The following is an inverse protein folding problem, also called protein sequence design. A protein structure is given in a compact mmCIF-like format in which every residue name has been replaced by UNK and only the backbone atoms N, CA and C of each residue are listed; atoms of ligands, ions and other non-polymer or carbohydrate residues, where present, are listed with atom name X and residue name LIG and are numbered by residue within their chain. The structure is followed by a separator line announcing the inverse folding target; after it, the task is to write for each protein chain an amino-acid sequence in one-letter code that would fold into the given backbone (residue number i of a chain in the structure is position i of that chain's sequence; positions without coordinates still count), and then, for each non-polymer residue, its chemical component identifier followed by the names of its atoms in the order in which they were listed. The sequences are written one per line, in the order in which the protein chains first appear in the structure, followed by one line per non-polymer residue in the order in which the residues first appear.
data_IF_581503706525
#
_entry.id   IF_581503706525
#
_cell.length_a   1.000
_cell.length_b   1.000
_cell.length_c   1.000
_cell.angle_alpha   90.00
_cell.angle_beta   90.00
_cell.angle_gamma   90.00
#
_symmetry.space_group_name_H-M   'P 1'
#
loop_
_entity.id
_entity.type
_entity.pdbx_description
1 polymer ?
#
# COMPACT_ATOMS: atom_id res chain seq x y z
N UNK A 1 -32.63 38.14 16.49
CA UNK A 1 -31.46 37.07 16.69
C UNK A 1 -31.65 35.99 15.41
N UNK A 2 -30.53 36.29 14.52
CA UNK A 2 -30.78 34.75 13.78
C UNK A 2 -29.60 33.25 14.69
N UNK A 3 -30.23 32.59 15.12
CA UNK A 3 -29.38 31.37 15.26
C UNK A 3 -28.48 31.19 14.23
N UNK A 4 -27.04 31.22 14.26
CA UNK A 4 -26.89 30.56 13.52
C UNK A 4 -26.30 29.08 13.84
N UNK A 5 -27.40 28.33 13.30
CA UNK A 5 -26.98 26.74 13.49
C UNK A 5 -25.64 26.87 12.64
N UNK A 6 -24.54 26.34 13.61
CA UNK A 6 -23.36 25.60 12.78
C UNK A 6 -24.07 24.59 12.43
N UNK A 7 -24.30 23.73 11.58
CA UNK A 7 -23.94 22.00 11.46
C UNK A 7 -22.92 21.73 12.30
N UNK A 8 -23.34 20.72 12.80
CA UNK A 8 -22.31 20.06 13.68
C UNK A 8 -20.92 19.85 12.51
N UNK A 9 -20.01 20.35 12.36
CA UNK A 9 -18.67 20.39 11.65
C UNK A 9 -17.92 18.48 12.43
N UNK A 10 -18.24 17.95 11.91
CA UNK A 10 -17.98 16.53 12.08
C UNK A 10 -16.13 16.91 12.05
N UNK A 11 -15.56 17.35 12.98
CA UNK A 11 -13.99 17.54 12.79
C UNK A 11 -13.54 16.03 12.74
N UNK A 12 -13.35 16.48 10.82
CA UNK A 12 -12.40 15.59 11.06
C UNK A 12 -11.30 14.18 11.16
N UNK A 13 -11.47 13.34 11.92
CA UNK A 13 -10.77 12.50 12.32
C UNK A 13 -9.99 11.52 11.68
N UNK A 14 -8.76 12.54 11.63
CA UNK A 14 -7.34 11.59 10.53
C UNK A 14 -7.03 10.88 11.69
N UNK A 15 -6.74 9.32 11.18
CA UNK A 15 -6.64 8.20 12.07
C UNK A 15 -5.31 7.56 11.28
N UNK A 16 -4.85 7.61 11.43
CA UNK A 16 -2.58 6.58 11.46
C UNK A 16 -2.24 5.52 11.90
N UNK A 17 -2.81 3.95 11.09
CA UNK A 17 -2.55 2.61 11.31
C UNK A 17 -1.04 2.32 10.85
N UNK A 18 -0.57 1.88 11.75
CA UNK A 18 0.84 1.20 11.53
C UNK A 18 0.20 -0.61 10.37
N UNK A 19 1.14 -0.73 9.52
CA UNK A 19 0.73 -1.95 8.66
C UNK A 19 2.18 -2.35 8.05
N UNK A 20 2.44 -3.59 8.60
CA UNK A 20 3.77 -4.03 7.59
C UNK A 20 3.28 -4.64 6.47
N UNK A 21 3.94 -4.51 5.20
CA UNK A 21 3.76 -5.42 3.75
C UNK A 21 4.33 -6.56 3.94
N UNK A 22 3.78 -7.60 3.39
CA UNK A 22 4.24 -8.69 2.86
C UNK A 22 4.21 -9.05 1.54
N UNK A 23 5.66 -9.44 1.13
CA UNK A 23 5.48 -9.81 -0.03
C UNK A 23 6.78 -10.94 -0.05
N UNK A 24 7.04 -11.55 -1.22
CA UNK A 24 8.05 -12.04 -1.39
C UNK A 24 8.58 -12.32 -2.90
N UNK A 25 10.25 -11.93 -2.84
CA UNK A 25 10.57 -12.27 -4.31
C UNK A 25 11.30 -13.48 -4.83
N UNK A 26 10.96 -14.53 -5.52
CA UNK A 26 10.79 -15.61 -6.03
C UNK A 26 12.23 -15.85 -7.24
N UNK A 27 12.21 -17.07 -7.03
CA UNK A 27 13.01 -17.20 -8.05
C UNK A 27 12.61 -17.58 -9.71
N UNK A 28 13.18 -17.29 -10.49
CA UNK A 28 12.41 -17.23 -12.03
C UNK A 28 12.21 -18.92 -12.60
N UNK A 29 11.26 -18.76 -13.58
CA UNK A 29 10.91 -20.25 -13.59
C UNK A 29 11.88 -20.96 -14.35
N UNK A 30 11.83 -22.19 -14.18
CA UNK A 30 12.83 -23.01 -14.73
C UNK A 30 12.71 -23.13 -16.06
N UNK A 31 14.00 -22.50 -16.34
CA UNK A 31 14.53 -22.80 -18.09
C UNK A 31 14.33 -21.05 -18.73
N UNK A 32 13.83 -19.94 -17.27
CA UNK A 32 13.38 -18.71 -18.51
C UNK A 32 14.86 -17.82 -18.01
N UNK A 33 14.71 -17.45 -19.32
CA UNK A 33 16.04 -16.51 -19.94
C UNK A 33 16.76 -15.57 -18.27
N UNK A 34 18.06 -15.97 -18.77
CA UNK A 34 18.61 -14.98 -17.70
C UNK A 34 18.23 -13.66 -17.18
N UNK A 35 17.73 -12.58 -17.86
CA UNK A 35 17.05 -11.52 -18.69
C UNK A 35 15.29 -11.26 -18.11
N UNK A 36 15.38 -12.74 -17.85
CA UNK A 36 13.77 -12.26 -16.84
C UNK A 36 14.11 -12.05 -15.35
N UNK A 37 13.23 -10.90 -15.27
CA UNK A 37 13.27 -10.53 -13.84
C UNK A 37 12.84 -11.65 -13.26
N UNK A 38 13.28 -11.20 -11.30
CA UNK A 38 12.79 -12.26 -10.43
C UNK A 38 11.30 -11.87 -9.97
N UNK A 39 10.10 -12.92 -9.75
CA UNK A 39 9.22 -13.14 -9.63
C UNK A 39 8.92 -12.44 -8.08
N UNK A 40 7.74 -10.98 -8.26
CA UNK A 40 7.35 -10.50 -6.93
C UNK A 40 5.72 -11.43 -6.68
N UNK A 41 5.61 -11.37 -5.53
CA UNK A 41 4.51 -12.27 -4.95
C UNK A 41 4.26 -11.96 -3.92
N UNK A 42 2.69 -11.34 -4.21
CA UNK A 42 2.10 -10.89 -3.01
C UNK A 42 1.19 -12.28 -2.08
N UNK A 43 1.84 -12.96 -0.85
CA UNK A 43 1.39 -14.32 -0.48
C UNK A 43 -0.14 -13.71 -0.01
N UNK A 44 -0.44 -12.76 0.30
CA UNK A 44 -1.42 -12.45 1.52
C UNK A 44 -1.94 -11.20 0.82
N UNK A 45 -2.61 -11.18 0.16
CA UNK A 45 -3.12 -10.25 -0.80
C UNK A 45 -4.76 -9.51 0.11
N UNK A 46 -5.46 -10.60 0.88
CA UNK A 46 -6.66 -10.05 1.44
C UNK A 46 -5.91 -9.73 3.01
N UNK A 47 -4.92 -9.31 3.63
CA UNK A 47 -4.61 -9.09 5.18
C UNK A 47 -4.38 -7.36 4.62
N UNK A 48 -4.76 -6.40 3.86
CA UNK A 48 -5.03 -5.36 3.73
C UNK A 48 -6.26 -4.52 3.44
N UNK A 49 -6.94 -5.47 3.96
CA UNK A 49 -8.62 -4.62 4.09
C UNK A 49 -9.17 -3.52 4.85
N UNK A 50 -9.12 -2.56 4.57
CA UNK A 50 -9.81 -1.83 5.51
C UNK A 50 -11.50 -1.87 5.46
N UNK A 51 -12.10 -2.69 6.83
CA UNK A 51 -13.69 -2.89 6.77
C UNK A 51 -13.79 -1.49 7.39
N UNK A 52 -15.01 -1.11 7.12
CA UNK A 52 -15.90 -0.02 7.88
C UNK A 52 -17.34 -0.73 8.68
N UNK A 53 -17.25 -1.05 9.60
CA UNK A 53 -18.45 -1.67 10.33
C UNK A 53 -19.80 -1.32 10.08
N UNK A 54 -20.94 -2.37 10.31
CA UNK A 54 -22.02 -1.78 10.23
C UNK A 54 -22.85 -0.60 11.15
N UNK A 55 -22.13 -0.78 12.21
CA UNK A 55 -23.01 0.31 13.01
C UNK A 55 -21.65 1.96 13.11
N UNK A 56 -20.80 1.96 11.72
CA UNK A 56 -20.25 3.17 11.49
C UNK A 56 -21.28 4.16 10.81
N UNK A 57 -21.28 5.79 11.12
CA UNK A 57 -22.17 6.40 10.62
C UNK A 57 -21.67 6.90 9.49
N UNK A 58 -20.28 7.05 9.46
CA UNK A 58 -19.54 7.37 8.38
C UNK A 58 -18.60 6.45 7.09
N UNK A 59 -18.70 6.88 6.11
CA UNK A 59 -17.60 5.77 5.15
C UNK A 59 -16.20 5.89 5.48
N UNK A 60 -15.04 5.54 4.75
CA UNK A 60 -13.46 6.35 5.53
C UNK A 60 -12.93 6.31 4.34
N UNK A 61 -11.95 7.17 3.33
CA UNK A 61 -10.87 7.16 2.70
C UNK A 61 -9.33 7.17 2.96
N UNK A 62 -9.23 6.11 2.35
CA UNK A 62 -7.40 6.54 2.69
C UNK A 62 -6.94 6.97 1.40
N UNK A 63 -6.31 8.60 2.05
CA UNK A 63 -5.57 9.79 1.27
C UNK A 63 -4.20 9.53 0.63
N UNK A 64 -3.52 8.86 1.77
CA UNK A 64 -1.98 8.45 1.74
C UNK A 64 -1.61 7.48 2.79
N UNK A 65 -0.26 7.36 1.91
CA UNK A 65 0.83 6.23 3.17
C UNK A 65 1.82 6.87 2.86
N UNK A 66 2.33 6.78 4.47
CA UNK A 66 3.81 6.45 4.71
C UNK A 66 4.65 5.31 4.42
N UNK A 67 5.79 5.65 3.81
CA UNK A 67 6.65 4.35 3.77
C UNK A 67 7.90 4.51 4.63
N UNK A 68 8.00 3.62 5.21
CA UNK A 68 9.80 3.49 5.70
C UNK A 68 10.30 2.10 5.90
N UNK A 69 11.29 2.18 5.13
CA UNK A 69 12.38 0.84 5.50
C UNK A 69 12.44 0.76 6.77
N UNK A 70 12.64 -0.68 7.13
CA UNK A 70 12.60 -1.24 8.48
C UNK A 70 14.39 -1.05 8.68
N UNK A 71 14.73 -1.11 9.72
CA UNK A 71 15.89 -0.68 10.64
C UNK A 71 17.06 -1.86 10.06
N UNK A 72 16.54 -2.86 10.31
CA UNK A 72 17.21 -4.34 9.49
C UNK A 72 18.04 -3.91 7.95
N UNK A 73 17.08 -3.18 7.33
CA UNK A 73 17.92 -2.41 6.17
C UNK A 73 18.41 -2.66 4.71
N UNK A 74 18.03 -4.24 4.56
CA UNK A 74 18.55 -5.29 3.69
C UNK A 74 17.28 -4.37 2.27
N UNK A 75 16.52 -4.53 2.43
CA UNK A 75 15.48 -3.65 1.12
C UNK A 75 15.71 -2.18 0.60
N UNK A 76 15.53 -2.16 -0.55
CA UNK A 76 15.62 -1.20 -1.29
C UNK A 76 14.44 -0.99 -2.19
N UNK A 77 13.96 0.08 -2.29
CA UNK A 77 12.71 0.37 -3.22
C UNK A 77 13.16 1.54 -4.31
N UNK A 78 12.95 1.07 -5.41
CA UNK A 78 12.92 1.46 -7.00
C UNK A 78 11.85 2.27 -6.91
N UNK A 79 11.89 3.09 -8.12
CA UNK A 79 10.93 4.62 -8.24
C UNK A 79 9.69 3.53 -9.03
N UNK A 80 9.65 3.30 -9.58
CA UNK A 80 8.84 2.33 -10.40
C UNK A 80 9.38 0.90 -11.23
N UNK A 81 8.04 0.00 -12.00
CA UNK A 81 8.94 -1.28 -12.40
C UNK A 81 10.18 -0.87 -13.02
N UNK A 82 10.64 -0.01 -14.32
CA UNK A 82 11.32 -0.06 -15.21
C UNK A 82 12.92 0.12 -14.56
N UNK A 83 12.49 0.71 -13.31
CA UNK A 83 14.02 1.05 -12.40
C UNK A 83 14.47 -0.04 -11.61
N UNK A 84 13.78 -0.66 -11.11
CA UNK A 84 13.32 -2.28 -10.66
C UNK A 84 14.25 -3.00 -11.55
N UNK A 85 13.47 -3.38 -13.07
CA UNK A 85 14.00 -3.80 -14.03
C UNK A 85 15.38 -3.91 -14.21
N UNK A 86 15.81 -2.64 -14.52
CA UNK A 86 17.08 -1.94 -14.26
C UNK A 86 18.34 -2.71 -13.65
N UNK A 87 18.10 -3.72 -12.37
CA UNK A 87 18.47 -3.82 -11.82
C UNK A 87 19.28 -5.14 -11.86
N UNK A 88 20.43 -5.45 -11.60
CA UNK A 88 21.12 -6.93 -12.17
C UNK A 88 22.15 -7.61 -10.66
N UNK A 89 22.61 -6.62 -9.84
CA UNK A 89 23.20 -6.84 -9.01
C UNK A 89 23.11 -7.12 -7.84
N UNK A 90 21.28 -6.59 -7.52
CA UNK A 90 20.89 -6.51 -5.73
C UNK A 90 19.27 -7.34 -5.67
N UNK A 91 19.23 -8.31 -5.79
CA UNK A 91 17.84 -9.41 -5.10
C UNK A 91 17.43 -8.67 -4.49
N UNK A 92 17.37 -7.73 -3.63
CA UNK A 92 16.75 -7.26 -2.45
C UNK A 92 16.15 -5.45 -2.65
N UNK A 93 16.49 -5.66 -4.07
CA UNK A 93 15.69 -3.92 -4.88
C UNK A 93 14.33 -4.25 -5.54
N UNK A 94 12.91 -3.95 -4.89
CA UNK A 94 12.19 -3.81 -5.86
C UNK A 94 11.11 -2.53 -5.68
N UNK A 95 10.42 -1.96 -6.66
CA UNK A 95 9.27 -1.53 -7.14
C UNK A 95 7.91 -1.78 -6.09
N UNK A 96 7.40 -1.02 -5.43
CA UNK A 96 6.07 -1.46 -4.89
C UNK A 96 5.36 -0.30 -5.15
N UNK A 97 3.81 -0.88 -5.90
CA UNK A 97 3.03 -0.02 -6.40
C UNK A 97 1.61 -0.74 -5.27
N UNK A 98 1.07 0.65 -4.74
CA UNK A 98 -0.39 0.45 -3.68
C UNK A 98 -1.54 1.29 -5.10
N UNK A 99 -2.32 0.57 -4.56
CA UNK A 99 -4.00 0.98 -5.32
C UNK A 99 -3.49 1.89 -6.51
N UNK A 100 -2.96 1.43 -7.40
CA UNK A 100 -2.54 2.03 -8.87
C UNK A 100 -1.03 3.58 -8.71
N UNK A 101 -0.80 3.21 -7.38
CA UNK A 101 0.18 4.31 -7.64
C UNK A 101 1.58 3.77 -7.25
N UNK A 102 2.86 4.11 -7.66
CA UNK A 102 4.11 3.52 -7.21
C UNK A 102 4.22 4.43 -6.45
N UNK A 103 5.01 3.57 -5.12
CA UNK A 103 5.60 4.33 -3.41
C UNK A 103 6.96 4.65 -3.57
N UNK A 104 7.41 5.43 -2.94
CA UNK A 104 8.65 5.88 -2.39
C UNK A 104 8.60 6.08 -1.19
N UNK A 105 9.72 6.19 -0.55
CA UNK A 105 10.18 6.17 0.86
C UNK A 105 9.25 7.73 1.00
N UNK A 106 9.23 7.85 2.60
CA UNK A 106 8.18 9.02 3.02
C UNK A 106 6.70 8.69 2.75
N UNK A 107 5.90 9.93 2.65
CA UNK A 107 4.80 9.88 2.32
C UNK A 107 4.29 10.17 0.73
N UNK A 108 3.39 9.54 0.02
CA UNK A 108 2.69 8.86 -0.73
C UNK A 108 0.98 9.22 -0.54
N UNK A 109 1.23 10.46 -1.09
CA UNK A 109 -0.40 10.50 -1.36
C UNK A 109 -1.15 10.01 -2.53
N UNK A 110 -2.42 9.51 -2.42
CA UNK A 110 -3.02 8.53 -3.73
C UNK A 110 -3.62 9.60 -4.72
N UNK A 111 -3.29 9.15 -5.99
CA UNK A 111 -3.95 9.96 -7.06
C UNK A 111 -5.39 9.17 -7.28
N UNK A 112 -5.81 8.57 -6.64
CA UNK A 112 -7.14 7.89 -6.32
C UNK A 112 -7.12 7.57 -5.05
N UNK A 113 -7.75 8.17 -4.07
CA UNK A 113 -7.74 7.31 -3.03
C UNK A 113 -8.71 6.49 -2.82
N UNK A 114 -8.07 5.55 -2.05
CA UNK A 114 -9.22 4.32 -1.61
C UNK A 114 -10.58 4.56 -0.48
N UNK A 115 -11.48 4.77 -1.15
CA UNK A 115 -12.99 5.12 -0.51
C UNK A 115 -13.70 3.67 -0.17
N UNK A 116 -14.08 3.29 1.33
CA UNK A 116 -14.60 2.35 1.53
C UNK A 116 -15.70 2.38 2.38
N UNK A 117 -17.03 2.18 1.63
CA UNK A 117 -18.29 2.69 1.94
C UNK A 117 -19.07 2.13 3.93
N UNK A 118 -19.80 2.66 4.46
CA UNK A 118 -20.55 1.41 5.36
C UNK A 118 -20.85 0.56 5.45
N UNK A 119 -20.70 -0.63 6.46
CA UNK A 119 -20.73 -1.56 6.20
C UNK A 119 -20.47 -2.84 4.93
N UNK A 120 -19.36 -2.08 4.51
CA UNK A 120 -18.19 -3.04 3.53
C UNK A 120 -17.23 -2.73 4.01
N UNK A 121 -16.33 -3.37 3.16
CA UNK A 121 -15.15 -3.76 3.14
C UNK A 121 -13.98 -3.65 2.26
N UNK A 122 -12.92 -3.25 1.34
CA UNK A 122 -12.11 -3.02 0.38
C UNK A 122 -10.86 -3.36 1.17
N UNK A 123 -10.49 -4.40 -0.01
CA UNK A 123 -8.90 -4.69 -0.19
C UNK A 123 -7.96 -3.47 -0.66
N UNK A 124 -6.54 -3.02 0.24
CA UNK A 124 -5.85 -2.43 -0.69
C UNK A 124 -4.88 -3.22 -1.28
N UNK A 125 -5.19 -2.58 -2.98
CA UNK A 125 -4.63 -3.73 -4.28
C UNK A 125 -2.76 -3.34 -3.88
N UNK A 126 -2.32 -4.23 -3.40
CA UNK A 126 -0.61 -4.10 -3.54
C UNK A 126 -0.09 -5.44 -4.45
N UNK A 127 0.76 -4.60 -5.41
CA UNK A 127 1.49 -5.36 -6.81
C UNK A 127 2.75 -4.54 -6.31
N UNK A 128 3.74 -5.00 -7.45
CA UNK A 128 5.18 -4.33 -7.43
C UNK A 128 6.49 -5.85 -8.65
N UNK A 129 7.06 -4.97 -8.60
CA UNK A 129 8.09 -5.55 -9.49
C UNK A 129 9.58 -5.77 -8.88
N UNK A 130 10.30 -7.43 -9.09
CA UNK A 130 11.44 -7.10 -8.47
C UNK A 130 12.49 -7.14 -9.44
N UNK A 131 13.70 -7.20 -9.46
CA UNK A 131 14.56 -6.84 -9.80
C UNK A 131 15.10 -7.91 -11.17
N UNK A 132 16.04 -7.85 -11.92
CA UNK A 132 16.82 -9.15 -12.35
C UNK A 132 17.99 -9.56 -11.85
N UNK A 133 18.45 -9.24 -10.30
CA UNK A 133 19.23 -10.03 -10.19
C UNK A 133 19.28 -11.02 -10.27
N UNK A 134 20.02 -12.23 -9.49
CA UNK A 134 20.65 -13.56 -9.36
C UNK A 134 19.94 -13.56 -7.57
N UNK A 135 19.04 -14.40 -7.12
CA UNK A 135 18.63 -14.89 -5.83
C UNK A 135 20.04 -15.68 -5.33
N UNK A 136 21.06 -15.19 -4.19
CA UNK A 136 21.59 -16.37 -3.51
C UNK A 136 21.48 -17.81 -3.71
N UNK A 137 22.25 -18.55 -4.21
CA UNK A 137 22.26 -20.03 -3.76
C UNK A 137 21.37 -20.74 -3.14
N UNK A 138 21.93 -20.68 -1.76
CA UNK A 138 20.91 -20.99 -0.60
C UNK A 138 19.93 -20.94 -0.52
N UNK A 139 19.05 -19.98 -0.93
CA UNK A 139 18.11 -19.08 -0.96
C UNK A 139 16.64 -19.66 -2.24
N UNK A 140 15.68 -20.17 -1.13
CA UNK A 140 14.56 -20.66 -2.33
C UNK A 140 13.91 -19.15 -2.93
N UNK A 141 13.97 -18.29 -2.34
CA UNK A 141 13.18 -17.55 -2.29
C UNK A 141 13.51 -16.40 -0.93
N UNK A 142 13.43 -14.70 -1.14
CA UNK A 142 13.56 -13.68 -0.35
C UNK A 142 11.99 -13.56 0.27
N UNK A 143 11.93 -13.97 1.66
CA UNK A 143 10.58 -13.63 2.01
C UNK A 143 10.36 -12.91 3.74
N UNK A 144 10.43 -11.68 3.58
CA UNK A 144 10.90 -10.63 4.91
C UNK A 144 8.88 -9.84 4.66
N UNK A 145 8.99 -9.21 5.74
CA UNK A 145 8.36 -8.00 6.36
C UNK A 145 9.21 -6.88 6.11
N UNK A 146 8.94 -5.92 5.15
CA UNK A 146 10.56 -5.37 4.17
C UNK A 146 10.39 -4.05 4.64
N UNK A 147 8.82 -3.51 4.22
CA UNK A 147 8.46 -2.21 4.79
C UNK A 147 7.65 -2.34 5.95
N UNK A 148 7.74 -0.82 6.34
CA UNK A 148 6.97 -0.27 7.38
C UNK A 148 6.20 0.40 7.20
N UNK A 149 4.53 0.44 7.47
CA UNK A 149 3.84 1.48 6.16
C UNK A 149 2.48 1.91 7.27
N UNK A 150 2.25 3.13 7.11
CA UNK A 150 1.45 3.70 7.93
C UNK A 150 0.45 4.67 7.19
N UNK A 151 -0.57 4.10 7.06
CA UNK A 151 -1.90 4.66 6.31
C UNK A 151 -2.74 6.05 7.08
N UNK A 152 -2.74 7.10 5.94
CA UNK A 152 -3.55 8.07 6.87
C UNK A 152 -5.36 7.81 6.35
N UNK A 153 -6.03 7.68 6.93
CA UNK A 153 -7.65 7.24 6.92
C UNK A 153 -7.93 8.91 7.26
N UNK A 154 -9.45 9.27 6.53
CA UNK A 154 -10.16 10.25 6.54
C UNK A 154 -11.70 10.07 6.27
N UNK A 155 -12.31 10.66 7.38
CA UNK A 155 -13.85 10.02 7.30
C UNK A 155 -14.64 10.81 6.13
N UNK A 156 -14.83 9.85 5.26
CA UNK A 156 -15.37 10.25 3.84
C UNK A 156 -16.86 10.63 4.20
N UNK A 157 -17.11 12.40 3.80
CA UNK A 157 -17.96 12.83 4.08
C UNK A 157 -19.64 12.77 3.80
N UNK A 158 -20.82 11.97 4.80
CA UNK A 158 -21.92 11.88 4.16
C UNK A 158 -22.25 13.11 3.41
N UNK A 159 -22.82 12.48 2.58
CA UNK A 159 -23.84 13.61 1.45
C UNK A 159 -25.06 14.04 2.92
N UNK A 160 -24.80 15.19 3.39
CA UNK A 160 -26.08 16.43 3.61
C UNK A 160 -26.81 16.81 2.86
N UNK A 161 -27.61 15.54 2.60
CA UNK A 161 -29.37 16.14 2.26
C UNK A 161 -29.51 16.93 2.73
N UNK A 162 -29.61 18.76 2.03
CA UNK A 162 -30.50 19.74 2.56
C UNK A 162 -32.13 19.05 3.16
N UNK A 163 -32.25 19.35 4.32
CA UNK A 163 -33.80 18.85 4.48
C UNK A 163 -34.85 19.73 3.81
N UNK A 164 -35.75 19.74 2.87
CA UNK A 164 -36.63 20.79 2.31
C UNK A 164 -37.49 21.06 3.08
#
# INVERSE_FOLDING_TARGET
MGLLTKEPQLDQMKVTVPIKLHFAVLNRDAGADADTPLKFQVPHKDKYAVVVDKDSSVGVKVTAVKFEIPQNGAWKLAADDTAALGIKDDARTVAIKLNGDWMKEGVNKFTDPLVVEKNTSKTLELDGSASKSTIPADAKGLYEKAFDVTYTLEMDKAEVTPAP
#
